data_IF_222910744495
#
_entry.id   IF_222910744495
#
_cell.length_a   1.000
_cell.length_b   1.000
_cell.length_c   1.000
_cell.angle_alpha   90.00
_cell.angle_beta   90.00
_cell.angle_gamma   90.00
#
_symmetry.space_group_name_H-M   'P 1'
#
loop_
_entity.id
_entity.type
_entity.pdbx_description
1 polymer ?
#
# COMPACT_ATOMS: atom_id res chain seq x y z
N UNK A 1 -3.46 15.16 20.32
CA UNK A 1 -2.60 14.89 18.71
C UNK A 1 -2.97 13.57 19.47
N UNK A 2 -3.79 12.72 18.61
CA UNK A 2 -4.68 11.50 18.69
C UNK A 2 -3.83 10.33 18.78
N UNK A 3 -3.98 9.48 19.73
CA UNK A 3 -2.85 8.21 19.27
C UNK A 3 -2.83 7.67 18.58
N UNK A 4 -4.02 7.88 16.71
CA UNK A 4 -3.90 7.57 15.72
C UNK A 4 -2.42 7.93 15.04
N UNK A 5 -2.41 9.41 15.59
CA UNK A 5 -1.15 9.89 15.17
C UNK A 5 0.57 9.81 15.60
N UNK A 6 0.13 9.09 16.43
CA UNK A 6 1.37 8.62 17.42
C UNK A 6 1.33 7.42 16.75
N UNK A 7 0.51 6.44 16.49
CA UNK A 7 0.65 5.17 16.05
C UNK A 7 1.10 5.04 14.53
N UNK A 8 0.71 5.86 13.76
CA UNK A 8 0.95 6.12 12.23
C UNK A 8 2.51 6.40 12.34
N UNK A 9 2.77 7.83 13.26
CA UNK A 9 3.91 8.18 12.86
C UNK A 9 5.20 7.36 13.72
N UNK A 10 4.35 6.46 14.72
CA UNK A 10 5.52 5.32 15.18
C UNK A 10 5.94 4.01 13.63
N UNK A 11 4.90 3.56 13.42
CA UNK A 11 5.12 2.77 12.01
C UNK A 11 5.34 3.08 10.46
N UNK A 12 5.60 4.51 10.53
CA UNK A 12 6.37 4.81 9.42
C UNK A 12 8.22 5.00 9.81
N UNK A 13 8.00 5.08 11.49
CA UNK A 13 9.32 5.96 12.04
C UNK A 13 9.92 3.75 11.88
N UNK A 14 9.37 2.98 12.10
CA UNK A 14 10.06 1.59 12.15
C UNK A 14 10.49 1.29 10.75
N UNK A 15 9.45 1.40 9.85
CA UNK A 15 9.30 1.42 8.55
C UNK A 15 10.59 1.59 7.84
N UNK A 16 10.96 2.93 7.96
CA UNK A 16 12.30 3.80 7.22
C UNK A 16 13.69 2.78 8.21
N UNK A 17 13.43 2.30 9.73
CA UNK A 17 14.61 2.54 10.99
C UNK A 17 15.01 0.97 9.94
N UNK A 18 14.23 -0.14 9.20
CA UNK A 18 14.51 -1.65 9.17
C UNK A 18 14.95 -1.34 7.77
N UNK A 19 14.56 -0.27 6.38
CA UNK A 19 15.07 -0.16 5.95
C UNK A 19 16.44 0.45 5.70
N UNK A 20 16.83 1.36 7.02
CA UNK A 20 18.52 2.29 7.23
C UNK A 20 19.04 0.85 7.10
N UNK A 21 18.78 0.34 8.43
CA UNK A 21 19.83 -0.91 9.00
C UNK A 21 19.94 -2.44 7.93
N UNK A 22 18.78 -2.54 7.12
CA UNK A 22 19.81 -3.37 5.70
C UNK A 22 20.46 -2.56 4.61
N UNK A 23 20.83 -1.33 4.50
CA UNK A 23 21.46 -0.64 3.65
C UNK A 23 23.09 -0.79 4.50
N UNK A 24 23.59 -1.08 5.41
CA UNK A 24 24.38 -1.30 5.60
C UNK A 24 25.89 -2.13 5.01
N UNK A 25 25.72 -2.88 4.66
CA UNK A 25 26.35 -4.31 4.28
C UNK A 25 26.89 -3.95 2.65
N UNK A 26 28.15 -3.95 2.60
CA UNK A 26 29.15 -3.79 1.67
C UNK A 26 29.25 -5.00 0.57
N UNK A 27 28.50 -6.06 1.13
CA UNK A 27 28.67 -7.27 -0.36
C UNK A 27 27.61 -7.42 -0.90
N UNK A 28 27.19 -7.42 -2.53
CA UNK A 28 26.40 -7.40 -3.55
C UNK A 28 25.34 -8.06 -3.04
N UNK A 29 25.78 -9.72 -2.40
CA UNK A 29 25.31 -10.24 -2.20
C UNK A 29 24.15 -10.01 -1.02
N UNK A 30 24.82 -9.46 0.10
CA UNK A 30 24.14 -9.16 1.39
C UNK A 30 23.15 -8.01 1.03
N UNK A 31 23.56 -7.10 0.01
CA UNK A 31 22.84 -6.09 -0.37
C UNK A 31 21.43 -6.13 -1.09
N UNK A 32 21.34 -7.16 -2.02
CA UNK A 32 20.35 -7.97 -2.31
C UNK A 32 19.27 -8.77 -1.32
N UNK A 33 19.99 -9.44 -0.76
CA UNK A 33 18.82 -10.47 0.62
C UNK A 33 18.80 -8.66 1.71
N UNK A 34 19.46 -7.61 1.70
CA UNK A 34 19.19 -7.00 2.49
C UNK A 34 18.04 -5.83 1.64
N UNK A 35 17.71 -5.40 0.86
CA UNK A 35 16.57 -5.00 -0.02
C UNK A 35 15.70 -5.63 -0.56
N UNK A 36 15.67 -7.11 -0.43
CA UNK A 36 14.30 -7.45 -0.35
C UNK A 36 13.76 -8.25 0.78
N UNK A 37 14.38 -8.46 1.90
CA UNK A 37 14.01 -8.30 3.40
C UNK A 37 13.28 -6.86 3.72
N UNK A 38 14.33 -6.19 3.33
CA UNK A 38 13.35 -4.25 3.56
C UNK A 38 12.69 -4.37 2.59
N UNK A 39 12.13 -4.35 1.40
CA UNK A 39 11.17 -4.73 0.90
C UNK A 39 9.51 -5.32 1.42
N UNK A 40 10.07 -6.66 1.71
CA UNK A 40 9.55 -7.53 2.46
C UNK A 40 8.61 -7.31 3.66
N UNK A 41 10.10 -6.87 4.47
CA UNK A 41 9.29 -5.88 5.93
C UNK A 41 8.43 -4.52 5.94
N UNK A 42 8.91 -3.89 4.80
CA UNK A 42 8.12 -2.43 4.70
C UNK A 42 6.57 -3.20 4.28
N UNK A 43 6.17 -4.30 3.31
CA UNK A 43 5.27 -4.53 2.52
C UNK A 43 4.05 -5.35 4.14
N UNK A 44 4.81 -5.93 4.51
CA UNK A 44 4.28 -7.04 5.83
C UNK A 44 4.17 -6.21 7.03
N UNK A 45 4.97 -5.29 7.40
CA UNK A 45 4.27 -3.80 8.24
C UNK A 45 3.37 -3.42 7.85
N UNK A 46 3.17 -2.66 6.57
CA UNK A 46 2.12 -2.12 6.06
C UNK A 46 0.73 -3.15 6.41
N UNK A 47 1.15 -4.27 6.03
CA UNK A 47 0.00 -5.61 5.93
C UNK A 47 -0.51 -5.56 7.85
N UNK A 48 0.25 -5.46 8.44
CA UNK A 48 -0.06 -5.82 10.06
C UNK A 48 -0.30 -4.24 10.02
N UNK A 49 -0.43 -3.16 9.90
CA UNK A 49 -0.89 -2.09 10.41
C UNK A 49 -2.37 -1.99 9.86
N UNK A 50 -2.52 -2.53 8.86
CA UNK A 50 -4.21 -2.44 8.45
C UNK A 50 -5.00 -3.30 8.96
N UNK A 51 -4.47 -4.66 9.33
CA UNK A 51 -4.88 -6.02 10.32
C UNK A 51 -5.32 -5.23 11.47
N UNK A 52 -4.53 -4.50 12.40
CA UNK A 52 -4.43 -3.88 13.86
C UNK A 52 -5.57 -2.81 13.29
N UNK A 53 -5.46 -2.11 12.41
CA UNK A 53 -6.42 -1.37 12.90
C UNK A 53 -7.93 -1.61 12.21
N UNK A 54 -7.85 -2.38 11.00
CA UNK A 54 -9.42 -3.77 10.96
C UNK A 54 -9.66 -4.32 12.45
N UNK A 55 -8.92 -4.79 13.42
CA UNK A 55 -8.98 -5.09 14.51
C UNK A 55 -9.27 -4.42 15.68
N UNK A 56 -8.91 -3.04 15.36
CA UNK A 56 -9.40 -2.38 16.52
C UNK A 56 -10.89 -1.95 15.94
N UNK A 57 -11.39 -1.86 15.02
CA UNK A 57 -12.29 -1.35 14.37
C UNK A 57 -13.43 -2.23 14.77
N UNK A 58 -13.10 -3.47 14.89
CA UNK A 58 -14.11 -4.68 15.62
C UNK A 58 -14.13 -4.69 17.09
N UNK A 59 -13.57 -4.49 17.63
CA UNK A 59 -12.87 -4.30 19.08
C UNK A 59 -13.65 -3.46 19.82
N UNK A 60 -14.10 -2.36 19.60
CA UNK A 60 -14.19 -0.91 20.17
C UNK A 60 -15.20 -0.97 19.75
N UNK A 61 -16.74 -0.49 21.25
CA UNK A 61 -17.59 0.16 20.78
C UNK A 61 -17.52 1.77 20.38
N UNK A 62 -18.11 1.34 18.71
CA UNK A 62 -18.18 2.82 17.99
C UNK A 62 -18.04 4.21 18.10
N UNK A 63 -16.82 4.48 18.57
CA UNK A 63 -17.15 6.24 18.70
C UNK A 63 -17.19 6.66 17.36
N UNK A 64 -18.11 7.48 16.67
CA UNK A 64 -18.11 8.61 16.20
C UNK A 64 -16.75 8.76 15.66
N UNK A 65 -15.98 9.23 15.12
CA UNK A 65 -14.54 9.33 14.62
C UNK A 65 -14.62 10.49 13.72
N UNK A 66 -15.52 11.37 13.69
CA UNK A 66 -15.55 12.62 13.47
C UNK A 66 -14.21 13.02 12.45
N UNK A 67 -14.14 12.34 11.07
CA UNK A 67 -13.16 12.61 10.14
C UNK A 67 -12.89 13.86 9.74
N UNK A 68 -12.11 14.55 10.49
CA UNK A 68 -11.46 15.75 9.25
C UNK A 68 -11.24 15.07 8.02
N UNK A 69 -11.68 15.91 6.80
CA UNK A 69 -11.17 15.37 5.58
C UNK A 69 -12.66 14.59 4.91
N UNK A 70 -13.23 15.77 4.15
CA UNK A 70 -13.81 15.35 2.52
C UNK A 70 -14.74 14.16 3.07
N UNK A 71 -15.20 13.81 3.67
CA UNK A 71 -16.41 13.51 3.96
C UNK A 71 -17.62 13.53 3.62
N UNK A 72 -18.49 13.14 2.70
CA UNK A 72 -19.82 14.22 2.73
C UNK A 72 -20.28 13.45 4.23
N UNK A 73 -20.90 14.59 4.91
CA UNK A 73 -21.77 14.82 6.09
C UNK A 73 -22.84 13.84 5.72
N UNK A 74 -22.85 12.44 6.49
CA UNK A 74 -23.99 11.23 6.24
C UNK A 74 -23.78 9.97 5.75
N UNK A 75 -22.60 9.66 5.64
CA UNK A 75 -22.01 8.20 4.89
C UNK A 75 -22.13 7.45 6.36
N UNK A 76 -23.23 6.46 6.34
CA UNK A 76 -23.62 5.85 6.83
C UNK A 76 -22.62 4.24 7.16
N UNK A 77 -22.54 3.54 8.29
CA UNK A 77 -20.98 2.77 8.75
C UNK A 77 -20.97 1.66 7.04
N UNK A 78 -21.91 1.05 6.55
CA UNK A 78 -21.92 0.91 5.62
C UNK A 78 -21.43 1.21 4.02
N UNK A 79 -21.71 2.53 4.08
CA UNK A 79 -21.06 3.31 2.83
C UNK A 79 -19.23 3.43 3.26
N UNK A 80 -18.80 3.57 4.25
CA UNK A 80 -17.29 4.14 4.33
C UNK A 80 -16.60 2.40 4.36
N UNK A 81 -17.60 1.36 4.85
CA UNK A 81 -17.30 0.13 4.87
C UNK A 81 -16.84 -0.39 3.42
N UNK A 82 -17.83 -0.03 2.15
CA UNK A 82 -17.99 -0.39 1.24
C UNK A 82 -16.85 0.38 0.26
N UNK A 83 -16.65 1.53 0.90
CA UNK A 83 -15.76 2.38 -0.33
C UNK A 83 -14.07 1.98 0.20
N UNK A 84 -13.77 1.44 1.75
CA UNK A 84 -12.65 0.75 2.50
C UNK A 84 -11.94 -0.40 1.44
N UNK A 85 -13.58 -1.49 1.43
CA UNK A 85 -13.43 -2.63 0.72
C UNK A 85 -12.97 -2.06 -0.71
N UNK A 86 -13.34 -1.63 -1.62
CA UNK A 86 -13.46 -1.12 -2.91
C UNK A 86 -11.67 -0.80 -3.18
N UNK A 87 -11.53 0.12 -2.52
CA UNK A 87 -10.16 0.52 -2.67
C UNK A 87 -9.10 -1.09 -2.36
N UNK A 88 -9.47 -1.14 -1.04
CA UNK A 88 -8.45 -2.23 -0.02
C UNK A 88 -8.13 -3.21 -1.27
N UNK A 89 -9.40 -4.08 -2.17
CA UNK A 89 -9.42 -5.50 -2.67
C UNK A 89 -8.24 -4.75 -4.20
N UNK A 90 -9.12 -3.56 -4.72
CA UNK A 90 -8.52 -3.05 -6.09
C UNK A 90 -6.76 -2.95 -5.83
N UNK A 91 -6.71 -2.54 -4.37
CA UNK A 91 -4.80 -2.17 -4.13
C UNK A 91 -4.03 -3.71 -4.09
N UNK A 92 -4.62 -4.60 -3.26
CA UNK A 92 -4.05 -6.33 -3.65
C UNK A 92 -4.14 -7.07 -4.61
N UNK A 93 -5.10 -6.72 -5.98
CA UNK A 93 -4.99 -6.98 -7.44
C UNK A 93 -3.12 -6.51 -8.05
N UNK A 94 -3.89 -5.48 -8.37
CA UNK A 94 -2.68 -4.35 -8.25
C UNK A 94 -0.99 -4.08 -8.24
N UNK A 95 -0.92 -4.60 -6.64
CA UNK A 95 -0.03 -5.15 -5.94
C UNK A 95 0.74 -6.50 -6.57
N UNK A 96 -0.36 -7.41 -7.15
CA UNK A 96 0.12 -8.72 -7.42
C UNK A 96 0.67 -7.95 -8.69
N UNK A 97 -0.24 -7.99 -9.67
CA UNK A 97 0.11 -7.38 -11.36
C UNK A 97 1.10 -6.72 -11.52
N UNK A 98 1.36 -5.75 -10.75
CA UNK A 98 2.91 -4.81 -10.82
C UNK A 98 4.09 -5.75 -10.51
N UNK A 99 4.11 -6.68 -9.06
CA UNK A 99 4.94 -7.10 -8.80
C UNK A 99 5.68 -8.03 -9.49
N UNK A 100 4.53 -9.04 -10.40
CA UNK A 100 4.69 -9.85 -11.72
C UNK A 100 5.16 -9.11 -12.75
N UNK A 101 4.64 -8.16 -13.58
CA UNK A 101 4.90 -7.47 -14.58
C UNK A 101 6.04 -6.72 -14.24
N UNK A 102 6.50 -6.13 -13.42
CA UNK A 102 7.87 -5.58 -12.83
C UNK A 102 9.02 -6.28 -12.77
N UNK A 103 8.90 -7.58 -12.31
CA UNK A 103 9.78 -8.25 -12.08
C UNK A 103 9.94 -8.70 -13.86
N UNK A 104 9.02 -9.07 -14.39
CA UNK A 104 9.46 -9.60 -15.95
C UNK A 104 10.10 -8.12 -16.91
N UNK A 105 9.67 -6.96 -16.38
CA UNK A 105 10.36 -6.29 -17.08
C UNK A 105 11.86 -5.92 -16.83
N UNK A 106 11.76 -5.77 -15.30
CA UNK A 106 13.90 -5.86 -15.19
C UNK A 106 14.45 -7.08 -15.67
N UNK A 107 13.96 -8.20 -15.90
CA UNK A 107 14.51 -9.39 -16.54
C UNK A 107 15.06 -9.06 -17.87
N UNK A 108 13.35 -8.13 -18.91
CA UNK A 108 13.96 -8.26 -20.13
C UNK A 108 14.74 -7.00 -20.18
N UNK A 109 14.69 -6.10 -19.55
CA UNK A 109 15.55 -4.47 -19.61
C UNK A 109 17.31 -5.06 -19.45
N UNK A 110 17.38 -6.10 -18.99
CA UNK A 110 19.07 -6.76 -18.53
C UNK A 110 19.26 -7.21 -19.70
N UNK A 111 18.13 -7.75 -20.69
CA UNK A 111 18.81 -7.95 -21.99
C UNK A 111 18.72 -6.58 -23.16
N UNK A 112 18.07 -6.23 -22.80
CA UNK A 112 17.25 -5.05 -23.98
C UNK A 112 16.76 -4.04 -23.30
N UNK A 113 18.17 -3.09 -22.92
CA UNK A 113 17.77 -1.75 -22.66
C UNK A 113 17.32 -0.95 -23.11
N UNK A 114 16.71 -0.97 -24.40
CA UNK A 114 16.05 -0.27 -25.23
C UNK A 114 14.67 -0.63 -24.86
N UNK A 115 14.23 -1.48 -24.66
CA UNK A 115 12.11 -1.76 -23.82
C UNK A 115 12.17 -0.88 -22.93
N UNK A 116 12.71 -0.44 -21.95
CA UNK A 116 12.81 0.44 -20.86
C UNK A 116 11.37 1.28 -21.12
N UNK A 117 11.24 1.85 -21.80
CA UNK A 117 9.87 2.41 -22.12
C UNK A 117 9.00 1.87 -22.09
N UNK A 118 8.71 0.77 -23.15
CA UNK A 118 7.65 0.25 -23.25
C UNK A 118 7.12 -1.26 -22.03
N UNK A 119 8.15 -1.40 -21.24
CA UNK A 119 7.83 -1.89 -20.08
C UNK A 119 7.12 -1.16 -18.99
N UNK A 120 8.31 0.03 -18.73
CA UNK A 120 7.53 0.84 -18.08
C UNK A 120 5.41 1.03 -18.45
N UNK A 121 5.18 1.20 -19.66
CA UNK A 121 3.70 1.09 -20.19
C UNK A 121 2.95 -0.06 -19.50
N UNK A 122 4.05 -1.20 -19.81
CA UNK A 122 2.34 -2.28 -19.38
C UNK A 122 2.83 -2.31 -17.45
N UNK A 123 3.40 -1.81 -16.52
CA UNK A 123 3.64 -2.13 -15.55
C UNK A 123 2.74 -0.66 -14.90
N UNK A 124 2.55 0.61 -15.58
CA UNK A 124 1.85 1.59 -15.33
C UNK A 124 0.22 1.21 -15.63
N UNK A 125 0.23 0.45 -16.93
CA UNK A 125 -1.36 -0.22 -17.08
C UNK A 125 -1.98 -1.12 -15.71
N UNK A 126 -0.66 -1.73 -15.62
CA UNK A 126 -1.42 -2.88 -14.26
C UNK A 126 -1.74 -1.83 -13.14
N UNK A 127 -1.24 -0.84 -12.71
CA UNK A 127 -1.40 -0.12 -11.59
C UNK A 127 -3.05 0.86 -11.55
N UNK A 128 -2.77 0.98 -12.81
CA UNK A 128 -4.60 1.33 -13.13
C UNK A 128 -5.51 0.12 -12.40
N UNK A 129 -5.61 -0.73 -12.32
CA UNK A 129 -6.69 -1.02 -11.41
C UNK A 129 -6.45 -0.83 -10.11
N UNK A 130 -5.72 0.02 -9.30
CA UNK A 130 -5.98 0.72 -8.44
C UNK A 130 -6.72 2.04 -7.98
N UNK A 131 -5.97 2.21 -9.41
CA UNK A 131 -7.03 3.75 -9.51
C UNK A 131 -8.27 3.66 -10.09
N UNK A 132 -8.87 2.56 -10.73
CA UNK A 132 -9.72 2.39 -10.67
C UNK A 132 -10.81 2.06 -9.23
N UNK A 133 -10.31 1.34 -8.36
CA UNK A 133 -10.80 0.62 -7.02
C UNK A 133 -11.19 2.02 -6.38
N UNK A 134 -10.32 2.94 -6.42
CA UNK A 134 -10.00 4.42 -5.58
C UNK A 134 -11.36 5.42 -6.08
N UNK A 135 -10.84 5.33 -7.59
CA UNK A 135 -12.26 6.40 -8.42
C UNK A 135 -13.50 5.49 -7.83
N UNK A 136 -13.82 4.16 -7.98
CA UNK A 136 -15.18 3.33 -7.55
C UNK A 136 -15.47 3.85 -5.94
N UNK A 137 -14.54 3.89 -5.08
CA UNK A 137 -14.63 4.55 -3.13
C UNK A 137 -14.98 5.60 -3.21
N UNK A 138 -14.88 6.73 -4.51
CA UNK A 138 -15.51 8.24 -4.31
C UNK A 138 -16.51 7.81 -4.94
N UNK A 139 -17.20 7.49 -5.36
CA UNK A 139 -17.97 7.34 -6.19
C UNK A 139 -19.48 6.95 -4.90
N UNK A 140 -18.68 5.63 -4.34
CA UNK A 140 -19.49 5.34 -3.42
C UNK A 140 -19.77 6.18 -1.96
N UNK A 141 -18.28 7.32 -1.36
CA UNK A 141 -18.40 7.77 -0.64
C UNK A 141 -19.31 9.14 -1.28
N UNK A 142 -19.36 9.68 -2.16
CA UNK A 142 -20.29 10.72 -2.39
C UNK A 142 -21.71 10.20 -3.68
N UNK A 143 -22.18 9.20 -3.03
CA UNK A 143 -23.34 7.97 -2.99
C UNK A 143 -24.53 8.68 -2.30
#
# INVERSE_FOLDING_TARGET
MDTAMIALAALIGVGIALTFVARRSQRPALAVRAVVSGLLGINGLGLLVCAVMFGVLLGAPLPALAQEGIAPEGASSGVALGAALATGLACIGAGIAVGIAGAAAIGGITEKPEILGRTLIFVGLAEGIAIYGLIVSFIILNA
#
